data_IF_743036069389
#
_entry.id   IF_743036069389
#
_cell.length_a   1.000
_cell.length_b   1.000
_cell.length_c   1.000
_cell.angle_alpha   90.00
_cell.angle_beta   90.00
_cell.angle_gamma   90.00
#
_symmetry.space_group_name_H-M   'P 1'
#
loop_
_entity.id
_entity.type
_entity.pdbx_description
1 polymer ?
#
# COMPACT_ATOMS: atom_id res chain seq x y z
N UNK A 1 0.14 5.24 8.80
CA UNK A 1 -0.32 6.03 9.59
C UNK A 1 -1.21 5.82 10.62
N UNK A 2 -1.60 6.15 12.00
CA UNK A 2 -1.93 5.94 13.14
C UNK A 2 -3.42 6.71 12.92
N UNK A 3 -4.30 6.13 13.42
CA UNK A 3 -5.57 7.11 13.27
C UNK A 3 -5.92 6.69 15.01
N UNK A 4 -6.86 7.87 15.97
CA UNK A 4 -7.14 8.26 17.13
C UNK A 4 -7.59 6.87 17.84
N UNK A 5 -8.02 5.69 17.58
CA UNK A 5 -8.23 4.71 17.94
C UNK A 5 -7.08 3.80 17.95
N UNK A 6 -6.37 4.37 17.64
CA UNK A 6 -5.12 3.35 17.77
C UNK A 6 -4.68 2.56 16.70
N UNK A 7 -5.93 2.36 15.66
CA UNK A 7 -5.56 1.50 14.28
C UNK A 7 -4.30 2.33 13.30
N UNK A 8 -3.82 0.89 13.26
CA UNK A 8 -2.28 1.45 12.07
C UNK A 8 -2.84 0.87 10.62
N UNK A 9 -3.01 1.79 10.03
CA UNK A 9 -2.93 2.08 8.48
C UNK A 9 -2.21 1.99 7.62
N UNK A 10 -1.71 1.33 6.40
CA UNK A 10 -0.55 1.53 5.63
C UNK A 10 -1.17 1.55 4.08
N UNK A 11 -0.84 2.65 3.20
CA UNK A 11 -0.60 3.06 2.17
C UNK A 11 -0.20 2.48 1.42
N UNK A 12 -0.02 1.93 0.67
CA UNK A 12 1.04 1.15 -0.32
C UNK A 12 0.10 2.01 -1.35
N UNK A 13 1.61 2.78 -2.42
CA UNK A 13 1.12 2.86 -4.04
C UNK A 13 2.05 3.46 -4.45
N UNK A 14 2.02 4.01 -6.02
CA UNK A 14 3.27 4.60 -6.49
C UNK A 14 3.08 6.23 -6.40
N UNK A 15 3.52 7.02 -6.54
CA UNK A 15 3.68 8.34 -6.90
C UNK A 15 4.24 8.71 -8.06
N UNK A 16 3.72 9.84 -8.94
CA UNK A 16 4.10 10.13 -9.94
C UNK A 16 4.94 11.34 -10.45
N UNK A 17 5.80 11.41 -9.08
CA UNK A 17 6.43 12.48 -8.76
C UNK A 17 7.86 11.59 -8.63
N UNK A 18 9.52 12.39 -8.42
CA UNK A 18 10.09 11.75 -7.66
C UNK A 18 10.44 12.09 -6.22
N UNK A 19 9.09 12.18 -6.02
CA UNK A 19 9.25 12.60 -4.20
C UNK A 19 8.31 11.86 -3.32
N UNK A 20 8.05 11.11 -3.07
CA UNK A 20 7.01 9.93 -2.19
C UNK A 20 6.21 11.00 -1.14
N UNK A 21 7.26 12.09 -1.04
CA UNK A 21 6.44 13.39 0.07
C UNK A 21 5.56 14.17 -0.23
N UNK A 22 5.88 14.56 -1.48
CA UNK A 22 4.75 15.45 -1.92
C UNK A 22 3.35 14.07 -1.93
N UNK A 23 3.54 12.82 -2.17
CA UNK A 23 2.15 12.27 -1.92
C UNK A 23 1.61 12.03 -0.95
N UNK A 24 2.78 11.82 0.10
CA UNK A 24 2.24 11.88 1.82
C UNK A 24 1.81 12.99 1.91
N UNK A 25 2.40 14.27 1.85
CA UNK A 25 1.44 15.73 2.03
C UNK A 25 0.35 15.48 1.04
N UNK A 26 0.17 15.50 0.35
CA UNK A 26 -1.38 15.44 -0.08
C UNK A 26 -2.43 14.50 0.11
N UNK A 27 -1.80 13.20 0.68
CA UNK A 27 -2.82 12.17 1.39
C UNK A 27 -3.30 13.00 2.59
N UNK A 28 -2.05 13.65 3.48
CA UNK A 28 -2.48 14.32 5.04
C UNK A 28 -3.55 15.55 4.95
N UNK A 29 -3.39 16.06 4.12
CA UNK A 29 -4.08 16.87 3.11
C UNK A 29 -5.72 16.59 3.39
N UNK A 30 -5.42 15.37 2.16
CA UNK A 30 -7.20 14.98 1.99
C UNK A 30 -7.48 14.62 3.69
N UNK A 31 -6.63 13.75 3.95
CA UNK A 31 -6.94 13.24 5.27
C UNK A 31 -8.02 14.75 6.69
N UNK A 32 -7.18 15.91 6.36
CA UNK A 32 -7.34 17.00 6.99
C UNK A 32 -9.00 17.76 6.91
N UNK A 33 -8.98 18.01 5.26
CA UNK A 33 -9.82 18.22 4.83
C UNK A 33 -11.21 17.39 5.13
N UNK A 34 -11.63 15.85 5.37
CA UNK A 34 -12.60 15.21 5.58
C UNK A 34 -12.32 15.05 7.02
N UNK A 35 -11.65 15.00 7.61
CA UNK A 35 -11.73 14.53 9.43
C UNK A 35 -11.39 15.54 10.13
N UNK A 36 -10.67 16.21 9.17
CA UNK A 36 -10.48 17.41 10.70
C UNK A 36 -9.32 17.36 11.33
N UNK A 37 -8.76 15.96 11.54
CA UNK A 37 -7.54 15.41 12.08
C UNK A 37 -6.66 15.26 11.07
N UNK A 38 -5.13 15.30 11.40
CA UNK A 38 -3.80 14.92 10.78
C UNK A 38 -3.38 13.48 11.28
N UNK A 39 -3.19 12.48 10.77
CA UNK A 39 -2.97 11.19 11.34
C UNK A 39 -1.71 11.38 11.37
N UNK A 40 -0.92 10.72 12.10
CA UNK A 40 0.71 10.53 12.24
C UNK A 40 1.25 9.87 11.44
N UNK A 41 2.15 10.05 10.58
CA UNK A 41 2.37 9.16 9.51
C UNK A 41 4.04 9.58 8.73
N UNK A 42 4.61 8.36 8.94
CA UNK A 42 5.93 8.09 8.57
C UNK A 42 5.80 7.40 6.98
N UNK A 43 6.88 7.76 6.44
CA UNK A 43 7.38 6.95 4.95
C UNK A 43 8.12 5.65 5.03
N UNK A 44 7.35 5.13 5.34
CA UNK A 44 8.00 2.83 5.11
C UNK A 44 9.18 3.08 4.11
N UNK A 45 8.65 2.59 2.88
CA UNK A 45 9.67 3.12 1.44
C UNK A 45 9.49 3.97 0.67
N UNK A 46 10.19 3.91 0.09
CA UNK A 46 10.36 4.93 -1.30
C UNK A 46 11.55 3.73 -1.78
N UNK A 47 10.74 3.68 -3.32
CA UNK A 47 11.91 2.60 -3.81
C UNK A 47 11.94 3.76 -5.57
N UNK A 48 12.69 3.04 -6.24
CA UNK A 48 12.74 3.54 -7.67
C UNK A 48 12.36 2.01 -8.28
N UNK A 49 11.68 2.07 -9.64
CA UNK A 49 10.59 0.94 -10.00
C UNK A 49 10.33 1.29 -11.26
N UNK A 50 11.05 -0.13 -12.40
CA UNK A 50 10.65 0.10 -13.96
C UNK A 50 9.05 -0.04 -14.18
N UNK A 51 8.32 -0.79 -13.34
CA UNK A 51 6.84 -1.31 -13.55
C UNK A 51 6.13 -1.18 -12.37
N UNK A 52 6.14 0.34 -11.82
CA UNK A 52 5.15 0.94 -10.38
C UNK A 52 3.43 0.18 -10.61
N UNK A 53 3.37 0.32 -11.39
CA UNK A 53 1.63 -0.03 -11.46
C UNK A 53 1.71 -1.43 -11.69
N UNK A 54 2.26 -2.33 -11.97
CA UNK A 54 2.26 -3.75 -11.77
C UNK A 54 2.68 -4.55 -10.62
N UNK A 55 4.09 -3.69 -10.16
CA UNK A 55 4.02 -3.66 -8.52
C UNK A 55 3.11 -3.46 -7.60
N UNK A 56 2.49 -2.17 -7.38
CA UNK A 56 1.51 -1.88 -7.13
C UNK A 56 0.00 -2.58 -7.10
N UNK A 57 -0.48 -3.38 -8.57
CA UNK A 57 -1.29 -3.76 -8.36
C UNK A 57 -1.06 -5.37 -8.11
N UNK A 58 -0.22 -5.96 -8.34
CA UNK A 58 0.19 -7.41 -7.93
C UNK A 58 0.36 -7.31 -6.23
N UNK A 59 0.65 -6.40 -5.63
CA UNK A 59 0.47 -5.93 -3.87
C UNK A 59 -0.87 -5.75 -3.16
N UNK A 60 -1.57 -5.10 -3.78
CA UNK A 60 -2.84 -5.18 -4.15
C UNK A 60 -3.33 -6.26 -3.78
N UNK A 61 -3.37 -7.16 -4.75
CA UNK A 61 -4.00 -8.50 -5.30
C UNK A 61 -3.62 -9.18 -3.88
N UNK A 62 -2.47 -9.09 -3.53
CA UNK A 62 -1.94 -9.57 -2.63
C UNK A 62 -2.73 -9.43 -1.19
N UNK A 63 -2.47 -8.76 -0.90
CA UNK A 63 -2.99 -7.83 0.31
C UNK A 63 -4.61 -7.36 0.66
N UNK A 64 -5.06 -7.84 -0.71
CA UNK A 64 -7.42 -7.35 -1.18
C UNK A 64 -7.82 -8.02 0.81
N UNK A 65 -7.45 -9.35 1.08
CA UNK A 65 -7.97 -9.57 2.25
C UNK A 65 -7.91 -9.10 3.79
N UNK A 66 -6.96 -8.09 3.72
CA UNK A 66 -6.71 -6.67 4.80
C UNK A 66 -7.00 -5.42 4.18
N UNK A 67 -7.54 -4.97 3.18
CA UNK A 67 -8.09 -3.72 2.69
C UNK A 67 -8.76 -3.15 3.69
N UNK A 68 -8.23 -1.84 3.71
CA UNK A 68 -9.43 -0.80 4.42
C UNK A 68 -9.95 0.10 3.46
N UNK A 69 -11.19 0.91 4.05
CA UNK A 69 -11.27 2.00 3.07
C UNK A 69 -12.38 2.59 4.28
N UNK A 70 -11.54 4.39 4.54
CA UNK A 70 -11.69 5.18 5.41
C UNK A 70 -13.12 5.26 4.67
N UNK A 71 -14.20 5.88 5.94
CA UNK A 71 -15.81 6.14 5.72
C UNK A 71 -16.21 7.44 5.00
N UNK A 72 -14.85 8.04 4.59
CA UNK A 72 -14.65 9.24 3.93
C UNK A 72 -13.73 8.95 2.51
N UNK A 73 -14.54 9.66 1.94
CA UNK A 73 -13.58 9.70 0.42
C UNK A 73 -12.43 10.87 0.69
N UNK A 74 -11.62 9.66 0.65
CA UNK A 74 -9.62 10.77 0.48
C UNK A 74 -8.67 10.24 -0.27
N UNK A 75 -8.09 11.04 -0.76
CA UNK A 75 -7.01 10.91 -1.65
C UNK A 75 -5.89 9.50 -1.42
N UNK A 76 -6.50 8.69 -2.36
CA UNK A 76 -5.68 7.20 -2.34
C UNK A 76 -5.91 6.23 -0.92
N UNK A 77 -7.39 6.84 -0.88
CA UNK A 77 -8.24 5.45 0.24
C UNK A 77 -8.39 4.30 -0.20
N UNK A 78 -8.58 4.20 -1.59
CA UNK A 78 -8.46 2.60 -2.18
C UNK A 78 -7.29 1.94 -1.97
N UNK A 79 -5.86 1.72 -2.03
CA UNK A 79 -4.83 1.51 -1.65
C UNK A 79 -4.35 1.81 -0.30
N UNK A 80 -5.51 1.30 0.52
CA UNK A 80 -4.75 1.56 2.05
C UNK A 80 -5.34 0.03 2.80
N UNK A 81 -4.27 -0.25 4.02
CA UNK A 81 -4.47 -1.70 4.44
C UNK A 81 -4.15 -1.27 5.97
N UNK A 82 -4.96 -2.48 6.69
CA UNK A 82 -5.11 -2.76 7.81
C UNK A 82 -3.89 -4.02 8.20
N UNK A 83 -3.45 -4.65 9.50
CA UNK A 83 -2.72 -5.19 10.04
C UNK A 83 -2.53 -6.22 9.19
N UNK A 84 -1.36 -5.39 8.55
CA UNK A 84 -0.41 -6.03 7.99
C UNK A 84 1.00 -6.01 8.67
N UNK A 85 1.46 -7.05 8.36
CA UNK A 85 3.04 -7.71 8.81
C UNK A 85 3.91 -6.78 7.90
N UNK A 86 4.30 -5.20 8.83
CA UNK A 86 4.94 -4.16 7.68
C UNK A 86 6.60 -4.87 7.28
N UNK A 87 7.07 -5.31 8.36
CA UNK A 87 8.80 -5.49 7.85
C UNK A 87 8.59 -7.14 6.45
N UNK A 88 7.76 -7.68 6.64
CA UNK A 88 7.34 -9.11 5.68
C UNK A 88 7.16 -8.46 4.59
N UNK A 89 6.21 -7.80 4.22
CA UNK A 89 5.32 -6.51 2.83
C UNK A 89 6.49 -5.41 2.58
N UNK A 90 7.68 -5.04 3.36
CA UNK A 90 8.70 -4.06 2.89
C UNK A 90 10.05 -5.14 2.49
N UNK A 91 10.31 -6.35 3.02
CA UNK A 91 10.85 -7.46 2.52
C UNK A 91 10.26 -7.91 1.08
N UNK A 92 8.98 -8.31 0.98
CA UNK A 92 8.80 -8.94 -0.43
C UNK A 92 9.13 -7.75 -1.41
N UNK A 93 8.56 -6.26 -0.99
CA UNK A 93 8.45 -5.41 -2.46
C UNK A 93 10.25 -4.81 -2.66
N UNK A 94 10.79 -4.59 -1.81
CA UNK A 94 12.33 -4.76 -2.07
C UNK A 94 12.87 -5.82 -3.11
N UNK A 95 12.59 -6.85 -2.94
CA UNK A 95 13.39 -7.79 -3.34
C UNK A 95 12.00 -8.80 -4.58
N UNK A 96 10.96 -7.60 -5.18
CA UNK A 96 10.28 -8.09 -6.11
C UNK A 96 11.11 -8.09 -7.53
N UNK A 97 11.57 -8.70 -8.19
CA UNK A 97 12.06 -8.66 -9.76
C UNK A 97 11.31 -8.04 -10.36
N UNK A 98 10.77 -6.82 -10.72
CA UNK A 98 10.37 -6.18 -12.09
C UNK A 98 10.07 -6.66 -13.44
N UNK A 99 11.72 -7.90 -13.52
CA UNK A 99 10.90 -8.91 -14.78
C UNK A 99 10.34 -9.85 -14.69
N UNK A 100 9.82 -10.05 -13.70
CA UNK A 100 8.72 -11.28 -13.35
C UNK A 100 7.31 -10.98 -13.95
N UNK A 101 7.42 -9.02 -14.15
CA UNK A 101 6.08 -9.03 -15.22
C UNK A 101 5.99 -8.94 -16.77
N UNK A 102 7.57 -9.24 -17.34
CA UNK A 102 7.26 -9.40 -18.63
C UNK A 102 6.46 -10.76 -19.19
N UNK A 103 6.23 -11.53 -18.03
CA UNK A 103 4.56 -12.43 -19.03
C UNK A 103 3.54 -12.41 -17.69
N UNK A 104 2.04 -13.04 -18.03
CA UNK A 104 1.69 -13.15 -17.26
C UNK A 104 1.79 -14.11 -16.00
N UNK A 105 1.98 -13.33 -14.75
CA UNK A 105 2.57 -14.93 -13.31
C UNK A 105 1.18 -15.75 -13.38
N UNK A 106 -0.19 -15.62 -14.20
CA UNK A 106 -1.16 -16.55 -13.93
C UNK A 106 -1.93 -16.92 -12.63
N UNK A 107 -1.42 -16.28 -11.61
CA UNK A 107 -1.53 -16.59 -10.40
C UNK A 107 -3.51 -16.57 -10.27
N UNK A 108 -3.80 -16.89 -9.65
CA UNK A 108 -5.76 -17.52 -9.43
C UNK A 108 -6.10 -16.38 -7.94
N UNK A 109 -7.14 -16.26 -8.03
CA UNK A 109 -7.61 -15.99 -6.43
C UNK A 109 -6.87 -16.58 -5.08
N UNK A 110 -6.87 -17.78 -5.57
CA UNK A 110 -6.35 -18.39 -4.50
C UNK A 110 -5.13 -18.32 -4.11
N UNK A 111 -4.18 -18.52 -5.14
CA UNK A 111 -2.77 -18.06 -5.07
C UNK A 111 -2.66 -16.97 -4.65
N UNK A 112 -2.95 -15.63 -4.92
CA UNK A 112 -2.99 -14.22 -4.29
C UNK A 112 -3.16 -14.48 -2.59
N UNK A 113 -4.42 -14.78 -2.34
CA UNK A 113 -4.41 -15.41 -1.06
C UNK A 113 -3.52 -16.06 0.28
N UNK A 114 -2.81 -16.85 -0.64
CA UNK A 114 -2.15 -17.96 0.20
C UNK A 114 -0.56 -17.25 0.11
N UNK A 115 -0.23 -16.34 -0.79
CA UNK A 115 0.55 -15.34 -0.38
C UNK A 115 0.64 -14.19 0.37
N UNK A 116 -0.58 -14.09 0.43
CA UNK A 116 -1.20 -13.00 1.58
C UNK A 116 -1.11 -13.22 3.25
N UNK A 117 -1.49 -14.46 2.79
CA UNK A 117 -1.20 -15.89 4.61
C UNK A 117 0.48 -15.57 4.76
N UNK A 118 1.19 -15.43 3.55
CA UNK A 118 2.43 -15.88 3.77
C UNK A 118 3.30 -14.66 4.39
N UNK A 119 3.05 -13.39 3.37
CA UNK A 119 3.97 -12.22 3.69
C UNK A 119 3.56 -11.55 4.66
N UNK A 120 1.90 -11.69 4.84
CA UNK A 120 0.92 -10.81 6.00
C UNK A 120 0.18 -11.70 6.87
N UNK A 121 0.25 -12.93 7.59
CA UNK A 121 -0.30 -13.51 8.26
C UNK A 121 -1.49 -13.13 9.13
#
# INVERSE_FOLDING_TARGET
MTLPDGTIVHKIGMCNTDRSTDRMMELLRSWFMKFRFVPYTELKLDMETGRPFEIENHIHKILEHKKFAPSEKVSGGTEMFVGINEFRVLQYLRHCDDNSFDNPLGLSKTDYKHLGQLISP
#
